data_IF_371602912022
#
_entry.id   IF_371602912022
#
_cell.length_a   1.000
_cell.length_b   1.000
_cell.length_c   1.000
_cell.angle_alpha   90.00
_cell.angle_beta   90.00
_cell.angle_gamma   90.00
#
_symmetry.space_group_name_H-M   'P 1'
#
loop_
_entity.id
_entity.type
_entity.pdbx_description
1 polymer ?
#
# COMPACT_ATOMS: atom_id res chain seq x y z
N UNK A 1 35.69 -53.38 -45.24
CA UNK A 1 34.70 -52.54 -45.02
C UNK A 1 34.05 -53.02 -44.18
N UNK A 2 34.11 -53.40 -43.50
CA UNK A 2 33.16 -52.91 -41.79
C UNK A 2 33.82 -52.02 -41.36
N UNK A 3 34.66 -51.55 -40.93
CA UNK A 3 35.70 -50.13 -40.45
C UNK A 3 34.88 -49.17 -41.31
N UNK A 4 34.67 -48.42 -42.89
CA UNK A 4 34.38 -47.53 -43.17
C UNK A 4 32.82 -47.96 -42.58
N UNK A 5 31.51 -48.51 -42.72
CA UNK A 5 30.55 -48.74 -42.15
C UNK A 5 30.52 -47.73 -40.48
N UNK A 6 31.22 -48.54 -40.02
CA UNK A 6 31.16 -48.32 -38.74
C UNK A 6 31.52 -46.49 -38.03
N UNK A 7 32.32 -46.17 -39.00
CA UNK A 7 32.57 -44.20 -38.96
C UNK A 7 31.50 -44.09 -39.55
N UNK A 8 30.88 -44.13 -40.84
CA UNK A 8 29.64 -43.67 -41.03
C UNK A 8 28.90 -43.64 -39.94
N UNK A 9 27.93 -45.11 -38.93
CA UNK A 9 27.36 -45.02 -38.01
C UNK A 9 27.69 -43.74 -36.85
N UNK A 10 28.93 -43.81 -36.45
CA UNK A 10 29.11 -42.75 -35.39
C UNK A 10 29.27 -41.12 -35.88
N UNK A 11 29.60 -40.95 -37.12
CA UNK A 11 29.69 -39.72 -37.86
C UNK A 11 28.02 -39.39 -37.84
N UNK A 12 27.31 -40.20 -38.35
CA UNK A 12 25.92 -40.24 -38.15
C UNK A 12 25.07 -39.25 -37.12
N UNK A 13 25.46 -40.94 -36.05
CA UNK A 13 25.15 -40.62 -34.62
C UNK A 13 25.55 -39.48 -33.94
N UNK A 14 26.88 -39.31 -34.46
CA UNK A 14 27.35 -37.66 -33.81
C UNK A 14 26.57 -36.51 -34.47
N UNK A 15 26.46 -36.50 -35.33
CA UNK A 15 25.51 -35.39 -36.38
C UNK A 15 24.26 -35.52 -35.92
N UNK A 16 23.20 -36.19 -35.19
CA UNK A 16 22.40 -36.52 -35.39
C UNK A 16 21.97 -36.15 -33.60
N UNK A 17 22.60 -36.69 -32.84
CA UNK A 17 22.52 -36.39 -31.58
C UNK A 17 23.13 -35.17 -30.55
N UNK A 18 24.39 -34.44 -31.48
CA UNK A 18 25.12 -33.43 -30.78
C UNK A 18 24.39 -32.21 -31.43
N UNK A 19 23.60 -32.02 -32.12
CA UNK A 19 22.88 -30.74 -32.25
C UNK A 19 21.63 -30.06 -31.30
N UNK A 20 20.87 -31.68 -30.57
CA UNK A 20 20.44 -31.42 -29.69
C UNK A 20 20.95 -30.96 -27.46
N UNK A 21 21.76 -31.12 -27.79
CA UNK A 21 21.87 -30.61 -26.64
C UNK A 21 22.61 -29.07 -26.01
N UNK A 22 22.32 -28.31 -27.17
CA UNK A 22 23.25 -27.01 -27.01
C UNK A 22 22.00 -26.00 -27.08
N UNK A 23 20.64 -25.93 -26.77
CA UNK A 23 19.66 -25.01 -26.52
C UNK A 23 19.28 -24.72 -25.26
N UNK A 24 19.48 -24.87 -24.22
CA UNK A 24 18.71 -24.46 -22.88
C UNK A 24 19.63 -23.19 -21.99
N UNK A 25 20.34 -22.94 -23.01
CA UNK A 25 21.16 -21.48 -22.74
C UNK A 25 20.26 -20.35 -22.30
N UNK A 26 19.27 -20.11 -23.85
CA UNK A 26 18.70 -19.12 -24.49
C UNK A 26 17.40 -18.12 -23.25
N UNK A 27 16.78 -20.06 -22.78
CA UNK A 27 15.65 -19.44 -21.67
C UNK A 27 15.98 -19.09 -20.49
N UNK A 28 17.08 -19.50 -19.80
CA UNK A 28 17.99 -18.67 -18.73
C UNK A 28 18.23 -17.47 -18.34
N UNK A 29 19.04 -16.86 -19.91
CA UNK A 29 19.28 -15.84 -20.02
C UNK A 29 18.45 -15.04 -20.25
N UNK A 30 17.04 -15.27 -20.81
CA UNK A 30 15.82 -14.50 -20.99
C UNK A 30 15.10 -14.25 -19.66
N UNK A 31 15.30 -15.59 -18.93
CA UNK A 31 14.53 -14.94 -17.45
C UNK A 31 15.18 -14.02 -16.80
N UNK A 32 16.83 -14.07 -16.54
CA UNK A 32 17.70 -12.87 -15.85
C UNK A 32 17.26 -11.37 -16.24
N UNK A 33 16.94 -11.32 -17.95
CA UNK A 33 16.61 -10.05 -18.26
C UNK A 33 15.11 -9.21 -17.75
N UNK A 34 14.32 -10.36 -17.85
CA UNK A 34 12.55 -10.13 -17.64
C UNK A 34 12.79 -9.91 -15.91
N UNK A 35 13.08 -10.41 -15.12
CA UNK A 35 12.55 -9.96 -13.84
C UNK A 35 12.92 -8.66 -12.91
N UNK A 36 14.50 -8.38 -13.69
CA UNK A 36 14.59 -6.34 -13.45
C UNK A 36 13.55 -5.78 -14.33
N UNK A 37 13.33 -6.26 -15.29
CA UNK A 37 12.21 -4.84 -15.89
C UNK A 37 10.92 -5.16 -15.64
N UNK A 38 10.58 -6.18 -14.87
CA UNK A 38 9.17 -6.64 -14.24
C UNK A 38 9.50 -5.50 -12.69
N UNK A 39 10.17 -5.90 -11.94
CA UNK A 39 10.32 -4.97 -10.79
C UNK A 39 10.39 -3.50 -10.96
N UNK A 40 11.28 -3.10 -12.58
CA UNK A 40 10.84 -1.40 -12.96
C UNK A 40 9.39 -1.34 -13.37
N UNK A 41 8.77 -1.95 -14.15
CA UNK A 41 7.18 -1.73 -14.02
C UNK A 41 6.25 -1.81 -13.20
N UNK A 42 6.44 -2.53 -11.70
CA UNK A 42 5.69 -2.52 -11.04
C UNK A 42 6.14 -1.45 -9.83
N UNK A 43 7.12 -1.07 -9.96
CA UNK A 43 7.48 0.34 -9.15
C UNK A 43 7.12 1.81 -9.81
N UNK A 44 7.50 1.77 -11.54
CA UNK A 44 6.64 2.94 -12.15
C UNK A 44 4.89 2.65 -12.44
N UNK A 45 4.22 1.17 -12.21
CA UNK A 45 2.61 1.13 -11.64
C UNK A 45 2.29 1.80 -10.43
N UNK A 46 3.31 1.30 -9.16
CA UNK A 46 3.15 2.15 -7.85
C UNK A 46 3.33 3.17 -7.67
N UNK A 47 4.14 3.72 -8.67
CA UNK A 47 4.32 5.65 -8.30
C UNK A 47 3.68 6.26 -9.18
N UNK A 48 3.09 5.27 -10.42
CA UNK A 48 2.09 6.57 -11.45
C UNK A 48 0.61 6.51 -10.68
N UNK A 49 0.37 5.44 -9.66
CA UNK A 49 -0.54 5.70 -9.07
C UNK A 49 -1.05 6.51 -8.03
N UNK A 50 0.44 6.50 -6.79
CA UNK A 50 0.52 7.45 -5.77
C UNK A 50 0.63 8.79 -6.31
N UNK A 51 1.14 9.13 -7.53
CA UNK A 51 1.70 10.77 -8.15
C UNK A 51 0.06 11.13 -8.94
N UNK A 52 -1.09 9.85 -9.06
CA UNK A 52 -2.41 10.22 -9.42
C UNK A 52 -2.60 10.31 -11.10
N UNK A 53 -1.23 9.77 -11.97
CA UNK A 53 -1.06 9.73 -13.28
C UNK A 53 -1.82 8.46 -13.62
N UNK A 54 -2.99 7.95 -14.11
CA UNK A 54 -3.68 6.94 -14.55
C UNK A 54 -3.61 6.19 -15.64
N UNK A 55 -2.83 7.12 -16.82
CA UNK A 55 -2.55 6.59 -17.93
C UNK A 55 -1.05 5.74 -17.93
N UNK A 56 -0.53 6.11 -17.25
CA UNK A 56 1.30 6.09 -16.95
C UNK A 56 1.23 4.86 -15.90
N UNK A 57 -0.13 4.63 -14.81
CA UNK A 57 -0.47 3.61 -14.39
C UNK A 57 -1.09 1.92 -15.08
N UNK A 58 -1.60 2.43 -15.98
CA UNK A 58 -2.17 1.70 -16.62
C UNK A 58 -1.52 0.96 -17.81
N UNK A 59 -0.73 1.82 -18.31
CA UNK A 59 0.59 1.46 -19.58
C UNK A 59 1.57 0.35 -18.79
N UNK A 60 1.93 0.70 -17.33
CA UNK A 60 2.84 0.18 -17.06
C UNK A 60 2.26 -1.78 -16.54
N UNK A 61 0.77 -1.29 -15.85
CA UNK A 61 0.51 -2.56 -15.74
C UNK A 61 -0.13 -3.43 -16.65
N UNK A 62 -0.67 -3.12 -17.84
CA UNK A 62 -1.15 -3.42 -18.75
C UNK A 62 0.60 -4.06 -19.75
N UNK A 63 1.51 -3.39 -19.60
CA UNK A 63 2.67 -4.28 -20.02
C UNK A 63 3.45 -5.26 -19.14
N UNK A 64 2.81 -5.33 -17.69
CA UNK A 64 3.28 -6.44 -16.72
C UNK A 64 2.09 -7.78 -17.15
N UNK A 65 1.26 -7.47 -17.72
CA UNK A 65 0.18 -8.23 -18.32
C UNK A 65 0.45 -8.84 -19.90
N UNK A 66 1.38 -8.26 -20.37
CA UNK A 66 1.95 -8.62 -21.59
C UNK A 66 2.69 -9.57 -21.73
N UNK A 67 3.61 -9.45 -20.22
CA UNK A 67 4.98 -10.17 -19.56
C UNK A 67 4.43 -11.74 -19.17
N UNK A 68 3.56 -11.44 -17.94
CA UNK A 68 2.66 -12.27 -17.30
C UNK A 68 0.65 -12.43 -17.50
N UNK A 69 0.38 -12.96 -18.33
CA UNK A 69 -0.88 -12.87 -18.86
C UNK A 69 -1.94 -13.20 -17.14
N UNK A 70 -1.17 -14.47 -16.64
CA UNK A 70 -1.94 -14.79 -15.44
C UNK A 70 -1.58 -13.62 -14.11
N UNK A 71 -1.07 -12.65 -13.92
CA UNK A 71 -0.73 -11.70 -12.95
C UNK A 71 -1.97 -11.28 -12.37
N UNK A 72 -2.19 -12.03 -11.41
CA UNK A 72 -3.32 -11.39 -10.56
C UNK A 72 -3.49 -10.62 -9.50
N UNK A 73 -1.98 -9.96 -9.33
CA UNK A 73 -1.98 -8.59 -8.34
C UNK A 73 -2.17 -7.82 -9.36
N UNK A 74 -1.87 -7.53 -11.16
CA UNK A 74 -1.34 -6.63 -12.15
C UNK A 74 -2.95 -6.73 -11.78
N UNK A 75 -3.92 -7.30 -12.42
CA UNK A 75 -5.35 -7.39 -12.24
C UNK A 75 -6.16 -6.31 -11.53
N UNK A 76 -5.64 -7.51 -10.14
CA UNK A 76 -6.12 -6.29 -9.16
C UNK A 76 -6.00 -5.04 -8.81
N UNK A 77 -4.26 -4.61 -9.67
CA UNK A 77 -4.28 -2.92 -9.71
C UNK A 77 -4.56 -2.27 -10.43
N UNK A 78 -4.84 -3.14 -11.37
CA UNK A 78 -6.20 -2.63 -13.07
C UNK A 78 -7.08 -2.09 -12.64
N UNK A 79 -8.04 -2.71 -11.43
CA UNK A 79 -9.36 -2.81 -11.08
C UNK A 79 -9.32 -1.90 -10.10
N UNK A 80 -8.37 -1.37 -8.98
CA UNK A 80 -8.44 -0.14 -7.99
C UNK A 80 -8.07 1.06 -8.72
N UNK A 81 -7.61 0.78 -10.04
CA UNK A 81 -7.36 1.80 -10.72
C UNK A 81 -8.26 2.50 -11.74
N UNK A 82 -8.97 1.81 -12.21
CA UNK A 82 -10.55 1.68 -12.88
C UNK A 82 -11.29 2.08 -11.63
N UNK A 83 -11.57 1.40 -10.80
CA UNK A 83 -12.28 1.69 -9.77
C UNK A 83 -12.35 3.42 -9.24
N UNK A 84 -11.03 4.08 -9.08
CA UNK A 84 -10.54 5.05 -8.83
C UNK A 84 -10.98 6.58 -10.08
N UNK A 85 -10.91 5.94 -10.92
CA UNK A 85 -11.47 6.86 -12.72
C UNK A 85 -13.36 6.70 -12.36
N UNK A 86 -13.83 5.73 -11.65
CA UNK A 86 -15.07 5.47 -12.16
C UNK A 86 -15.35 4.63 -13.04
N UNK A 87 -14.95 4.16 -13.62
CA UNK A 87 -15.18 2.91 -14.73
C UNK A 87 -15.16 1.47 -13.76
N UNK A 88 -16.38 1.78 -13.44
CA UNK A 88 -17.05 0.31 -12.64
C UNK A 88 -17.26 -0.58 -13.37
N UNK A 89 -17.38 -0.56 -14.40
CA UNK A 89 -17.42 -2.19 -15.40
C UNK A 89 -16.08 -2.74 -15.38
N UNK A 90 -15.34 -2.10 -15.77
CA UNK A 90 -14.16 -2.02 -16.60
C UNK A 90 -13.33 -2.73 -14.95
N UNK A 91 -12.81 -2.21 -13.70
CA UNK A 91 -12.76 -2.27 -12.43
C UNK A 91 -13.28 -3.62 -12.18
N UNK A 92 -15.00 -3.58 -11.93
CA UNK A 92 -15.59 -5.44 -11.75
C UNK A 92 -14.70 -6.53 -12.62
N UNK A 93 -14.91 -6.14 -13.88
CA UNK A 93 -13.99 -7.23 -14.79
C UNK A 93 -12.87 -7.62 -14.65
N UNK A 94 -11.89 -6.67 -14.19
CA UNK A 94 -10.50 -6.43 -13.53
C UNK A 94 -10.31 -7.42 -12.50
N UNK A 95 -11.46 -7.09 -11.27
CA UNK A 95 -11.12 -7.82 -10.06
C UNK A 95 -11.49 -9.33 -10.63
N UNK A 96 -12.85 -9.33 -10.91
CA UNK A 96 -13.29 -11.01 -11.16
C UNK A 96 -12.09 -11.87 -12.06
N UNK A 97 -11.17 -11.51 -12.76
CA UNK A 97 -10.01 -12.02 -13.29
C UNK A 97 -9.04 -12.41 -12.70
N UNK A 98 -8.97 -11.11 -11.52
CA UNK A 98 -7.81 -11.46 -10.62
C UNK A 98 -8.37 -12.57 -9.38
N UNK A 99 -9.59 -12.42 -9.19
CA UNK A 99 -10.20 -13.75 -8.28
C UNK A 99 -10.30 -15.06 -8.50
N UNK A 100 -10.31 -14.88 -10.53
CA UNK A 100 -10.10 -16.63 -10.76
C UNK A 100 -8.59 -16.88 -10.62
N UNK A 101 -7.96 -16.08 -10.90
CA UNK A 101 -6.30 -16.52 -10.96
C UNK A 101 -6.01 -16.61 -9.57
N UNK A 102 -5.75 -15.86 -8.37
CA UNK A 102 -6.17 -16.31 -6.87
C UNK A 102 -7.13 -15.61 -6.33
N UNK A 103 -7.29 -16.84 -5.88
CA UNK A 103 -8.53 -16.80 -4.46
C UNK A 103 -8.54 -15.84 -3.47
N UNK A 104 -8.20 -14.46 -3.43
CA UNK A 104 -7.84 -13.33 -2.58
C UNK A 104 -8.79 -12.53 -2.33
N UNK A 105 -8.92 -12.39 -1.06
CA UNK A 105 -10.19 -11.72 -0.21
C UNK A 105 -10.09 -10.18 -0.27
N UNK A 106 -9.38 -9.69 -1.14
CA UNK A 106 -9.13 -8.27 -1.54
C UNK A 106 -9.52 -7.65 -2.73
N UNK A 107 -9.81 -8.85 -3.85
CA UNK A 107 -10.14 -8.82 -5.11
C UNK A 107 -11.95 -8.66 -4.83
N UNK A 108 -13.15 -9.35 -3.55
CA UNK A 108 -13.77 -9.48 -3.54
C UNK A 108 -13.90 -8.02 -2.42
N UNK A 109 -13.28 -7.83 -0.97
CA UNK A 109 -13.56 -6.78 -0.99
C UNK A 109 -13.28 -5.40 -1.53
N UNK A 110 -12.92 -5.01 -2.85
CA UNK A 110 -12.42 -3.85 -3.59
C UNK A 110 -13.99 -4.09 -4.58
N UNK A 111 -14.26 -5.34 -5.29
CA UNK A 111 -15.69 -5.73 -5.89
C UNK A 111 -17.22 -4.66 -4.83
N UNK A 112 -16.82 -5.43 -3.58
CA UNK A 112 -18.03 -4.50 -2.75
C UNK A 112 -18.02 -3.61 -2.55
N UNK A 113 -16.74 -2.80 -2.35
CA UNK A 113 -16.64 -1.00 -2.25
C UNK A 113 -17.21 -0.34 -3.83
N UNK A 114 -17.26 -0.96 -4.78
CA UNK A 114 -17.76 -0.39 -5.80
C UNK A 114 -19.43 -0.96 -5.87
N UNK A 115 -19.78 -1.94 -5.38
CA UNK A 115 -21.23 -1.86 -4.90
C UNK A 115 -21.59 -1.24 -4.33
N UNK A 116 -20.87 -0.68 -3.26
CA UNK A 116 -21.53 -0.08 -1.78
C UNK A 116 -22.11 1.63 -2.72
N UNK A 117 -20.37 1.86 -3.51
CA UNK A 117 -20.51 3.03 -3.96
C UNK A 117 -21.47 3.61 -5.32
N UNK A 118 -21.93 2.20 -5.71
CA UNK A 118 -23.34 2.70 -6.76
C UNK A 118 -24.46 1.99 -6.13
N UNK A 119 -24.93 1.84 -5.21
CA UNK A 119 -25.89 1.76 -3.84
C UNK A 119 -26.29 0.67 -3.74
N UNK A 120 -25.52 -0.30 -4.60
CA UNK A 120 -25.98 -1.90 -4.70
C UNK A 120 -25.82 -2.59 -3.13
N UNK A 121 -26.06 -2.20 -2.46
CA UNK A 121 -25.93 -2.78 -0.94
C UNK A 121 -26.06 -4.16 -0.75
N UNK A 122 -26.54 -4.98 -1.16
CA UNK A 122 -27.03 -6.34 -0.69
C UNK A 122 -25.89 -6.98 -1.68
N UNK A 123 -25.43 -6.91 -2.63
CA UNK A 123 -24.34 -7.02 -3.55
C UNK A 123 -22.96 -7.10 -2.55
N UNK A 124 -23.19 -5.59 -2.34
CA UNK A 124 -21.51 -4.90 -1.43
C UNK A 124 -21.65 -6.21 -0.09
N UNK A 125 -22.85 -6.22 0.39
CA UNK A 125 -22.95 -7.04 1.51
C UNK A 125 -22.43 -8.54 1.30
N UNK A 126 -22.72 -9.27 0.02
CA UNK A 126 -22.56 -10.32 0.11
C UNK A 126 -20.76 -10.77 -0.11
N UNK A 127 -20.69 -9.66 -1.33
CA UNK A 127 -18.57 -9.51 -1.41
C UNK A 127 -18.03 -9.16 -0.47
N UNK A 128 -18.49 -8.62 0.63
CA UNK A 128 -17.76 -8.84 1.89
C UNK A 128 -17.89 -9.40 2.63
N UNK A 129 -18.80 -10.44 3.06
CA UNK A 129 -18.90 -11.27 3.84
C UNK A 129 -17.99 -12.46 3.12
N UNK A 130 -18.22 -12.36 1.62
CA UNK A 130 -17.43 -13.83 0.93
C UNK A 130 -15.67 -13.20 1.09
N UNK A 131 -15.55 -12.42 1.37
CA UNK A 131 -14.22 -11.34 1.55
C UNK A 131 -13.86 -11.79 3.23
N UNK A 132 -14.42 -12.01 3.79
CA UNK A 132 -14.61 -12.00 5.45
C UNK A 132 -14.51 -13.85 5.28
N UNK A 133 -15.03 -13.95 4.92
CA UNK A 133 -15.23 -16.11 4.94
C UNK A 133 -13.52 -16.37 4.30
N UNK A 134 -13.25 -15.54 3.34
CA UNK A 134 -11.54 -15.97 3.11
C UNK A 134 -10.56 -15.49 3.84
N UNK A 135 -10.24 -14.43 4.35
CA UNK A 135 -9.61 -13.74 5.47
C UNK A 135 -10.52 -12.94 6.46
N UNK A 136 -10.42 -13.48 7.69
CA UNK A 136 -11.41 -12.97 8.64
C UNK A 136 -10.70 -11.74 9.58
N UNK A 137 -9.36 -11.69 9.45
CA UNK A 137 -8.42 -11.04 10.54
C UNK A 137 -8.23 -9.50 9.91
N UNK A 138 -8.70 -8.85 8.86
CA UNK A 138 -8.68 -7.82 8.83
C UNK A 138 -10.18 -7.03 8.93
N UNK A 139 -9.79 -5.83 10.02
CA UNK A 139 -11.23 -5.27 10.97
C UNK A 139 -11.38 -4.29 9.62
N UNK A 140 -10.93 -3.57 8.50
CA UNK A 140 -11.59 -2.58 7.42
C UNK A 140 -12.38 -3.65 6.74
N UNK A 141 -12.69 -5.17 6.88
CA UNK A 141 -13.79 -5.89 5.92
C UNK A 141 -14.81 -5.60 7.09
N UNK A 142 -14.54 -5.99 8.04
CA UNK A 142 -16.15 -5.83 8.59
C UNK A 142 -16.34 -4.16 8.54
N UNK A 143 -16.03 -3.40 8.90
CA UNK A 143 -16.34 -1.99 9.14
C UNK A 143 -16.82 -2.04 7.75
N UNK A 144 -16.42 -2.42 6.29
CA UNK A 144 -17.59 -1.88 5.05
C UNK A 144 -18.18 -3.00 4.91
N UNK A 145 -18.28 -4.00 5.90
CA UNK A 145 -19.37 -4.66 6.10
C UNK A 145 -21.15 -4.46 6.62
N UNK A 146 -20.21 -3.97 7.85
CA UNK A 146 -21.42 -2.97 8.40
C UNK A 146 -21.72 -2.33 7.88
N UNK A 147 -21.25 -1.14 7.27
CA UNK A 147 -21.74 -0.21 6.58
C UNK A 147 -22.88 -0.67 5.48
N UNK A 148 -22.30 -1.62 4.89
CA UNK A 148 -23.54 -2.56 3.70
C UNK A 148 -24.53 -2.83 4.46
N UNK A 149 -24.59 -3.80 5.56
CA UNK A 149 -25.83 -3.89 6.31
C UNK A 149 -26.58 -2.94 6.51
N UNK A 150 -26.28 -1.64 7.07
CA UNK A 150 -26.94 -0.54 7.69
C UNK A 150 -27.94 0.40 6.70
N UNK A 151 -27.12 -0.06 5.18
CA UNK A 151 -27.89 0.55 4.40
C UNK A 151 -28.88 -0.33 4.01
N UNK A 152 -29.14 -1.79 4.12
CA UNK A 152 -29.71 -2.92 3.95
C UNK A 152 -30.93 -2.66 5.36
N UNK A 153 -30.41 -2.31 6.03
CA UNK A 153 -31.44 -1.97 7.26
C UNK A 153 -31.21 -2.95 8.14
N UNK A 154 -30.27 -3.70 8.21
CA UNK A 154 -30.22 -4.87 9.12
C UNK A 154 -28.91 -4.56 10.16
N UNK A 155 -29.40 -3.59 11.16
CA UNK A 155 -28.84 -3.03 12.05
C UNK A 155 -28.21 -3.78 13.25
N UNK A 156 -28.66 -4.60 13.01
CA UNK A 156 -27.79 -5.72 14.31
C UNK A 156 -26.90 -6.48 13.96
N UNK A 157 -27.10 -7.10 12.69
CA UNK A 157 -25.46 -7.65 12.02
C UNK A 157 -24.76 -6.73 12.16
N UNK A 158 -25.23 -5.22 11.68
CA UNK A 158 -24.04 -4.39 11.76
C UNK A 158 -23.08 -3.48 12.66
N UNK A 159 -24.34 -4.12 14.23
CA UNK A 159 -23.25 -4.04 15.19
C UNK A 159 -21.99 -4.95 15.38
N UNK A 160 -22.75 -5.92 15.07
CA UNK A 160 -22.02 -7.73 15.30
C UNK A 160 -20.81 -7.34 14.52
N UNK A 161 -20.59 -7.07 13.13
CA UNK A 161 -19.44 -6.75 12.77
C UNK A 161 -18.76 -5.78 13.40
N UNK A 162 -19.24 -4.35 13.72
CA UNK A 162 -18.35 -3.47 13.96
C UNK A 162 -17.99 -3.92 15.46
N UNK A 163 -18.70 -4.63 16.47
CA UNK A 163 -18.15 -5.45 17.66
C UNK A 163 -16.74 -5.92 17.38
N UNK A 164 -16.67 -7.02 16.26
CA UNK A 164 -15.72 -8.25 15.47
C UNK A 164 -14.66 -7.04 15.36
N UNK A 165 -14.92 -5.98 14.43
CA UNK A 165 -13.91 -4.79 14.02
C UNK A 165 -13.14 -4.45 15.19
N UNK A 166 -14.03 -3.84 16.58
CA UNK A 166 -13.09 -3.52 17.44
C UNK A 166 -12.58 -4.50 18.41
N UNK A 167 -12.77 -6.02 18.19
CA UNK A 167 -11.81 -7.06 18.55
C UNK A 167 -10.44 -7.27 17.87
N UNK A 168 -10.90 -7.28 16.81
CA UNK A 168 -9.32 -7.27 15.48
C UNK A 168 -8.52 -5.95 16.17
N UNK A 169 -9.09 -4.95 16.16
CA UNK A 169 -8.29 -3.85 16.01
C UNK A 169 -9.02 -2.59 17.10
N UNK A 170 -8.99 -2.28 18.49
CA UNK A 170 -9.41 -1.59 18.76
C UNK A 170 -9.27 -0.22 18.69
N UNK A 171 -10.30 0.81 18.34
CA UNK A 171 -9.85 2.15 18.11
C UNK A 171 -11.36 2.94 18.05
N UNK A 172 -10.78 4.38 18.62
CA UNK A 172 -12.04 4.89 19.03
C UNK A 172 -12.83 5.64 17.88
N UNK A 173 -12.44 5.41 16.20
CA UNK A 173 -13.19 5.05 15.10
C UNK A 173 -14.52 4.14 15.16
N UNK A 174 -13.98 2.49 15.43
CA UNK A 174 -14.92 1.67 15.22
C UNK A 174 -15.87 1.98 16.45
N UNK A 175 -15.63 2.45 17.53
CA UNK A 175 -16.50 2.79 18.75
C UNK A 175 -17.56 3.76 18.37
N UNK A 176 -17.19 4.92 17.57
CA UNK A 176 -17.92 6.00 17.56
C UNK A 176 -18.58 5.86 16.34
N UNK A 177 -18.86 4.40 14.95
CA UNK A 177 -19.12 4.45 14.92
C UNK A 177 -20.37 3.32 14.99
N UNK A 178 -19.93 2.54 15.93
CA UNK A 178 -21.19 1.83 17.06
C UNK A 178 -22.09 2.69 17.63
N UNK A 179 -21.18 3.65 18.40
CA UNK A 179 -22.02 4.75 19.17
C UNK A 179 -23.42 5.27 18.32
N UNK A 180 -22.77 6.01 17.09
CA UNK A 180 -24.02 6.13 16.25
C UNK A 180 -24.93 5.00 15.81
N UNK A 181 -24.42 3.87 15.64
CA UNK A 181 -25.74 3.12 15.35
C UNK A 181 -26.08 2.54 16.33
N UNK A 182 -25.66 2.45 17.68
CA UNK A 182 -26.62 2.25 18.94
C UNK A 182 -27.74 3.71 19.40
N UNK A 183 -27.18 4.87 18.91
CA UNK A 183 -28.04 6.04 18.64
C UNK A 183 -28.88 5.79 17.98
N UNK A 184 -29.09 5.56 16.82
CA UNK A 184 -30.29 5.35 15.76
C UNK A 184 -30.97 3.92 16.01
N UNK A 185 -30.68 3.02 17.29
CA UNK A 185 -31.44 2.07 17.45
C UNK A 185 -32.39 2.43 19.31
N UNK A 186 -31.35 3.40 19.18
CA UNK A 186 -32.26 3.87 20.47
C UNK A 186 -32.06 3.16 21.55
N UNK A 187 -30.48 2.13 21.70
CA UNK A 187 -30.14 1.02 22.51
C UNK A 187 -29.06 2.10 23.52
N UNK A 188 -30.32 2.15 24.94
CA UNK A 188 -29.62 3.37 26.14
C UNK A 188 -28.29 2.55 26.36
N UNK A 189 -28.03 1.01 26.39
CA UNK A 189 -27.10 0.55 27.32
C UNK A 189 -26.05 0.29 26.73
N UNK A 190 -25.87 -0.11 25.44
CA UNK A 190 -25.04 -0.26 24.39
C UNK A 190 -24.55 0.84 24.37
N UNK A 191 -25.18 1.80 24.22
CA UNK A 191 -25.13 3.74 23.95
C UNK A 191 -23.55 4.37 24.98
N UNK A 192 -24.04 3.81 26.51
CA UNK A 192 -23.64 4.34 27.64
C UNK A 192 -22.32 3.28 28.22
N UNK A 193 -22.25 1.77 27.40
CA UNK A 193 -21.21 1.11 27.53
C UNK A 193 -20.14 1.59 26.51
N UNK A 194 -20.92 1.94 25.57
CA UNK A 194 -19.66 2.26 23.87
C UNK A 194 -18.92 3.44 24.21
N UNK A 195 -19.85 4.69 25.76
CA UNK A 195 -19.21 5.85 25.89
C UNK A 195 -17.99 5.83 26.43
N UNK A 196 -18.35 5.11 27.69
CA UNK A 196 -17.42 4.55 28.43
C UNK A 196 -16.01 3.67 28.18
N UNK A 197 -16.20 2.95 26.76
CA UNK A 197 -15.37 2.25 26.16
C UNK A 197 -14.60 3.86 25.03
N UNK A 198 -14.88 4.37 25.04
CA UNK A 198 -14.25 5.83 24.57
C UNK A 198 -13.10 6.28 25.28
N UNK A 199 -14.22 6.56 26.52
CA UNK A 199 -13.54 7.71 27.27
C UNK A 199 -12.32 6.55 27.68
N UNK A 200 -12.24 5.08 28.29
CA UNK A 200 -11.18 4.40 28.55
C UNK A 200 -10.09 4.07 27.57
N UNK A 201 -10.09 4.17 25.98
CA UNK A 201 -9.30 4.34 25.26
C UNK A 201 -8.49 5.47 25.33
N UNK A 202 -9.10 6.62 25.29
CA UNK A 202 -8.68 8.56 25.30
C UNK A 202 -7.57 8.32 26.56
N UNK A 203 -7.65 7.73 27.72
CA UNK A 203 -7.22 7.40 28.72
C UNK A 203 -5.82 7.15 28.85
N UNK A 204 -6.07 6.09 27.94
CA UNK A 204 -4.99 4.68 27.73
C UNK A 204 -3.52 5.35 26.51
N UNK A 205 -4.84 6.15 26.03
CA UNK A 205 -3.70 6.98 24.59
C UNK A 205 -2.86 8.54 25.72
N UNK A 206 -3.50 8.80 26.47
CA UNK A 206 -2.61 9.86 26.71
C UNK A 206 -1.61 9.44 28.06
N UNK A 207 -2.09 8.37 28.59
CA UNK A 207 -1.05 7.41 29.79
C UNK A 207 0.54 7.08 28.41
N UNK A 208 0.09 6.83 27.56
CA UNK A 208 1.30 6.21 26.87
C UNK A 208 1.92 7.47 26.07
N UNK A 209 1.14 8.60 25.53
CA UNK A 209 2.03 9.79 25.11
C UNK A 209 2.82 10.44 26.56
N UNK A 210 2.31 10.49 27.90
CA UNK A 210 3.07 10.97 28.65
C UNK A 210 4.09 10.14 28.73
N UNK A 211 4.49 8.82 28.62
CA UNK A 211 4.71 7.63 29.52
C UNK A 211 6.37 8.06 28.24
N UNK A 212 6.42 8.27 26.96
CA UNK A 212 7.33 8.57 25.79
C UNK A 212 7.98 9.67 25.54
N UNK A 213 7.06 10.68 26.06
CA UNK A 213 7.65 12.05 26.48
C UNK A 213 8.31 12.35 27.61
N UNK A 214 9.05 10.96 28.77
CA UNK A 214 9.59 11.63 29.23
C UNK A 214 10.99 11.58 28.87
N UNK A 215 11.36 12.51 29.41
CA UNK A 215 13.13 12.36 28.40
C UNK A 215 14.13 11.43 28.81
N UNK A 216 14.59 10.72 28.18
CA UNK A 216 15.06 9.77 28.41
C UNK A 216 16.63 10.84 28.85
N UNK A 217 16.85 10.51 30.17
CA UNK A 217 18.17 11.33 30.81
C UNK A 217 19.34 10.46 29.97
N UNK A 218 20.05 11.36 29.35
CA UNK A 218 21.21 11.09 28.82
C UNK A 218 21.82 11.31 29.98
N UNK A 219 22.52 10.19 30.55
CA UNK A 219 23.83 10.03 31.37
C UNK A 219 24.75 10.84 30.68
N UNK A 220 25.10 12.61 31.07
CA UNK A 220 25.89 13.41 31.05
C UNK A 220 26.88 12.35 31.29
N UNK A 221 27.74 11.76 30.94
CA UNK A 221 29.38 10.99 30.91
C UNK A 221 29.66 12.24 31.44
N UNK A 222 30.29 12.41 32.86
CA UNK A 222 31.13 13.83 33.09
C UNK A 222 32.11 13.33 32.26
N UNK A 223 32.82 14.46 31.52
CA UNK A 223 34.29 14.44 31.32
C UNK A 223 35.33 14.92 32.31
N UNK A 224 36.74 13.49 32.19
CA UNK A 224 37.77 13.76 33.41
C UNK A 224 38.14 15.10 33.07
N UNK A 225 38.45 15.83 34.49
CA UNK A 225 39.16 16.70 34.77
C UNK A 225 40.00 16.98 34.31
N UNK A 226 40.73 17.93 33.16
CA UNK A 226 41.81 18.00 32.58
C UNK A 226 42.79 18.99 33.57
N UNK A 227 43.94 18.47 33.93
CA UNK A 227 44.88 18.80 34.93
C UNK A 227 45.28 20.47 34.30
N UNK A 228 45.85 21.38 35.44
CA UNK A 228 46.04 22.40 34.34
C UNK A 228 48.10 22.35 33.99
N UNK A 229 47.80 23.30 32.99
CA UNK A 229 49.18 23.88 33.25
C UNK A 229 49.59 24.67 31.79
N UNK A 230 49.41 25.79 31.32
CA UNK A 230 50.84 26.52 31.21
C UNK A 230 50.33 27.88 29.96
N UNK A 231 51.22 29.01 30.66
CA UNK A 231 51.21 30.13 30.29
C UNK A 231 51.41 30.70 29.04
N UNK A 232 51.01 31.83 29.09
CA UNK A 232 50.54 32.49 27.80
C UNK A 232 51.85 33.26 26.69
N UNK A 233 51.42 33.15 25.20
CA UNK A 233 52.70 33.55 24.49
C UNK A 233 51.90 34.85 23.26
N UNK A 234 51.60 36.25 23.76
CA UNK A 234 51.84 37.01 22.62
C UNK A 234 50.88 37.08 21.52
N UNK A 235 50.32 38.12 21.64
CA UNK A 235 49.21 38.98 20.61
C UNK A 235 50.40 39.58 19.47
N UNK A 236 49.43 39.38 18.34
CA UNK A 236 50.10 40.45 17.08
C UNK A 236 48.25 40.42 16.51
N UNK A 237 48.62 41.78 16.30
CA UNK A 237 47.69 42.69 15.76
C UNK A 237 47.97 42.31 14.41
N UNK A 238 46.34 42.50 13.54
CA UNK A 238 46.50 43.19 11.73
C UNK A 238 45.38 42.58 11.41
N UNK A 239 45.15 44.49 11.57
CA UNK A 239 44.03 44.91 10.91
C UNK A 239 42.84 44.50 9.92
N UNK A 240 41.91 45.56 10.07
CA UNK A 240 41.11 45.58 9.03
C UNK A 240 41.02 45.90 7.60
N UNK A 241 40.55 45.25 6.77
CA UNK A 241 39.49 45.81 5.48
C UNK A 241 38.01 45.44 4.88
N UNK A 242 37.49 46.75 5.36
CA UNK A 242 36.24 46.55 4.66
C UNK A 242 35.77 46.49 3.41
N UNK A 243 34.76 45.96 3.00
CA UNK A 243 33.90 46.09 1.60
C UNK A 243 32.76 45.40 2.43
N UNK A 244 31.76 46.31 1.65
CA UNK A 244 30.62 46.04 2.35
C UNK A 244 29.90 46.34 0.44
N UNK A 245 29.07 45.50 0.61
CA UNK A 245 28.23 45.16 -1.02
C UNK A 245 26.89 44.59 -0.47
N UNK A 246 26.21 45.35 -0.57
CA UNK A 246 24.72 45.85 -0.62
C UNK A 246 23.71 45.13 -1.87
N UNK A 247 23.35 44.04 -1.87
CA UNK A 247 21.74 43.37 -2.97
C UNK A 247 20.53 43.91 -2.45
N UNK A 248 20.04 43.81 -3.24
CA UNK A 248 18.63 44.63 -3.08
C UNK A 248 17.40 42.99 -3.57
N UNK A 249 16.39 42.86 -2.96
CA UNK A 249 15.55 41.94 -2.99
C UNK A 249 14.44 42.21 -4.58
N UNK A 250 14.45 41.09 -5.13
CA UNK A 250 13.50 41.17 -6.50
C UNK A 250 12.00 41.51 -6.06
N UNK A 251 11.32 42.48 -6.91
CA UNK A 251 10.38 43.01 -7.16
C UNK A 251 9.12 41.72 -7.38
N UNK A 252 7.87 41.76 -6.92
CA UNK A 252 6.85 40.92 -7.18
C UNK A 252 5.99 41.54 -8.40
N UNK A 253 5.42 40.60 -8.92
CA UNK A 253 5.24 41.04 -10.40
C UNK A 253 3.77 40.58 -10.25
N UNK A 254 2.98 41.03 -10.47
CA UNK A 254 1.32 40.39 -10.24
C UNK A 254 0.99 40.20 -11.49
N UNK A 255 0.42 39.54 -12.00
CA UNK A 255 -0.35 39.09 -13.28
C UNK A 255 -2.00 38.83 -12.73
N UNK A 256 -2.19 39.93 -13.27
CA UNK A 256 -3.75 40.26 -13.93
C UNK A 256 -4.62 38.68 -14.23
N UNK A 257 -5.54 38.55 -13.71
CA UNK A 257 -6.20 37.22 -14.27
C UNK A 257 -7.33 38.42 -15.25
N UNK A 258 -7.52 38.34 -16.79
CA UNK A 258 -8.61 38.40 -17.39
C UNK A 258 -9.74 36.96 -17.59
N UNK A 259 -10.62 37.78 -17.28
CA UNK A 259 -11.99 36.94 -17.50
C UNK A 259 -12.31 37.03 -18.85
N UNK A 260 -12.20 35.94 -19.66
CA UNK A 260 -13.65 35.84 -21.03
C UNK A 260 -14.10 34.29 -20.71
#
# INVERSE_FOLDING_TARGET
MLAAVLILVIVFFTAFFIPNYGNDTSEEQETTSKAPQMKRLWSLAQTAMRERKPLKAEKALLTILKFDEKNAAAYNRLGILYAKEKHYKEAIECFEIAQSLDNNASSLHNVGLIYLETNKYEKAAMAFRQAIELEGDQPGRYIAYAKALEKIGERHKAAEALETAYSLNPTTVVLRHLLELYENFGDLENIELTRKRIDELQIEREKNVTKEAKPKRHLIRRAPKAEKAAKPTKVVKMNKTTTRATAKPPKKVAKKRKII
#
